data_IF_071299659090
#
_entry.id   IF_071299659090
#
_cell.length_a   1.000
_cell.length_b   1.000
_cell.length_c   1.000
_cell.angle_alpha   90.00
_cell.angle_beta   90.00
_cell.angle_gamma   90.00
#
_symmetry.space_group_name_H-M   'P 1'
#
loop_
_entity.id
_entity.type
_entity.pdbx_description
1 polymer ?
#
# COMPACT_ATOMS: atom_id res chain seq x y z
N UNK A 1 45.76 22.14 -53.01
CA UNK A 1 44.90 21.12 -52.04
C UNK A 1 45.11 21.12 -50.98
N UNK A 2 44.13 21.38 -50.34
CA UNK A 2 44.40 21.58 -48.85
C UNK A 2 44.58 20.77 -47.85
N UNK A 3 45.66 21.43 -47.38
CA UNK A 3 45.77 20.37 -45.99
C UNK A 3 45.08 20.30 -45.20
N UNK A 4 44.44 19.39 -45.04
CA UNK A 4 43.89 19.23 -43.91
C UNK A 4 44.28 18.74 -42.59
N UNK A 5 43.97 19.45 -41.47
CA UNK A 5 45.01 19.67 -40.48
C UNK A 5 44.75 18.45 -39.50
N UNK A 6 45.11 17.21 -39.25
CA UNK A 6 44.73 15.68 -39.10
C UNK A 6 44.78 16.35 -37.75
N UNK A 7 45.31 16.62 -36.87
CA UNK A 7 45.77 17.38 -35.45
C UNK A 7 44.76 17.75 -34.75
N UNK A 8 44.50 18.72 -35.79
CA UNK A 8 42.79 19.45 -35.20
C UNK A 8 41.41 18.35 -34.91
N UNK A 9 41.54 17.76 -36.10
CA UNK A 9 40.37 16.43 -36.44
C UNK A 9 40.76 15.60 -35.35
N UNK A 10 41.74 14.91 -34.78
CA UNK A 10 41.60 14.06 -33.97
C UNK A 10 41.28 14.43 -32.03
N UNK A 11 41.27 15.60 -32.06
CA UNK A 11 40.89 16.80 -30.66
C UNK A 11 39.28 16.86 -31.02
N UNK A 12 38.62 17.08 -32.19
CA UNK A 12 37.31 17.01 -32.46
C UNK A 12 36.67 16.35 -32.20
N UNK A 13 37.29 14.77 -32.39
CA UNK A 13 36.45 13.46 -32.50
C UNK A 13 36.64 13.05 -31.13
N UNK A 14 38.06 13.30 -30.59
CA UNK A 14 37.51 12.78 -29.35
C UNK A 14 37.05 13.37 -28.34
N UNK A 15 36.83 15.08 -28.78
CA UNK A 15 35.51 15.59 -27.74
C UNK A 15 34.39 15.65 -27.88
N UNK A 16 33.73 14.70 -29.42
CA UNK A 16 33.09 14.44 -29.63
C UNK A 16 32.38 13.16 -29.10
N UNK A 17 33.47 12.41 -28.78
CA UNK A 17 33.08 10.88 -28.27
C UNK A 17 32.96 11.06 -26.99
N UNK A 18 33.65 11.87 -26.27
CA UNK A 18 33.20 11.89 -24.59
C UNK A 18 32.14 12.66 -24.17
N UNK A 19 31.68 13.94 -25.43
CA UNK A 19 30.66 14.50 -25.10
C UNK A 19 29.17 13.34 -25.39
N UNK A 20 29.12 12.50 -26.07
CA UNK A 20 28.61 11.74 -26.59
C UNK A 20 28.43 10.49 -25.17
N UNK A 21 29.57 10.03 -25.06
CA UNK A 21 29.41 9.49 -23.73
C UNK A 21 28.91 10.03 -22.68
N UNK A 22 29.32 10.81 -22.24
CA UNK A 22 28.56 11.89 -21.27
C UNK A 22 27.10 12.11 -21.30
N UNK A 23 26.28 12.25 -22.74
CA UNK A 23 25.11 12.31 -22.37
C UNK A 23 24.57 11.46 -22.71
N UNK A 24 24.91 9.78 -22.83
CA UNK A 24 24.39 8.32 -22.50
C UNK A 24 24.11 8.33 -20.87
N UNK A 25 25.41 8.56 -20.32
CA UNK A 25 25.76 8.04 -18.81
C UNK A 25 24.04 9.02 -18.00
N UNK A 26 24.07 10.87 -18.93
CA UNK A 26 23.11 11.29 -17.89
C UNK A 26 22.04 11.07 -18.30
N UNK A 27 21.60 9.99 -19.37
CA UNK A 27 19.98 9.35 -19.73
C UNK A 27 20.21 8.34 -18.77
N UNK A 28 21.45 7.75 -18.94
CA UNK A 28 21.20 6.89 -17.91
C UNK A 28 20.95 6.61 -16.36
N UNK A 29 21.49 7.65 -15.25
CA UNK A 29 21.72 8.61 -14.66
C UNK A 29 20.06 8.54 -14.00
N UNK A 30 19.21 9.49 -15.24
CA UNK A 30 18.27 10.35 -15.01
C UNK A 30 17.12 8.88 -14.65
N UNK A 31 17.18 8.10 -15.97
CA UNK A 31 16.29 6.96 -15.62
C UNK A 31 16.24 6.43 -14.73
N UNK A 32 17.54 5.70 -14.15
CA UNK A 32 18.18 5.00 -12.82
C UNK A 32 16.90 5.59 -11.47
N UNK A 33 17.14 7.00 -11.68
CA UNK A 33 16.59 7.86 -10.40
C UNK A 33 15.06 7.30 -10.67
N UNK A 34 14.66 7.85 -11.89
CA UNK A 34 13.19 7.42 -11.87
C UNK A 34 12.34 6.45 -11.73
N UNK A 35 13.13 5.32 -11.99
CA UNK A 35 12.74 3.88 -11.76
C UNK A 35 12.96 3.32 -10.54
N UNK A 36 13.78 4.14 -9.50
CA UNK A 36 14.21 3.97 -7.98
C UNK A 36 12.88 4.00 -7.57
N UNK A 37 12.51 5.68 -7.49
CA UNK A 37 11.35 5.90 -7.00
C UNK A 37 10.25 5.58 -7.22
N UNK A 38 9.45 4.80 -8.26
CA UNK A 38 8.57 4.07 -8.58
C UNK A 38 8.51 2.72 -7.78
N UNK A 39 9.71 1.75 -7.32
CA UNK A 39 9.53 0.79 -6.98
C UNK A 39 9.57 0.94 -5.34
N UNK A 40 10.46 2.16 -4.47
CA UNK A 40 10.02 1.98 -3.26
C UNK A 40 9.06 2.92 -2.60
N UNK A 41 8.09 4.14 -3.66
CA UNK A 41 6.67 4.24 -3.52
C UNK A 41 5.33 3.14 -3.29
N UNK A 42 5.86 2.10 -4.19
CA UNK A 42 4.94 0.70 -4.08
C UNK A 42 5.21 0.27 -2.70
N UNK A 43 6.40 0.29 -1.77
CA UNK A 43 6.49 -0.69 -0.76
C UNK A 43 6.33 0.49 0.31
N UNK A 44 6.07 1.66 0.18
CA UNK A 44 5.58 2.82 1.28
C UNK A 44 4.48 2.49 1.42
N UNK A 45 3.24 2.27 0.07
CA UNK A 45 2.36 2.40 -0.02
C UNK A 45 1.07 1.64 0.78
N UNK A 46 1.83 0.36 1.27
CA UNK A 46 1.14 -0.52 2.02
C UNK A 46 0.79 0.11 3.40
N UNK A 47 -0.62 0.60 3.96
CA UNK A 47 -1.17 1.55 4.78
C UNK A 47 -1.36 0.65 6.17
N UNK A 48 -0.01 -0.03 6.96
CA UNK A 48 0.01 -0.72 7.90
C UNK A 48 -0.64 0.12 8.90
N UNK A 49 -0.75 1.14 9.55
CA UNK A 49 -1.00 2.36 10.53
C UNK A 49 -2.83 2.23 10.45
N UNK A 50 -3.18 2.06 8.97
CA UNK A 50 -4.61 2.27 8.70
C UNK A 50 -5.16 0.70 9.09
N UNK A 51 -4.80 -0.14 8.61
CA UNK A 51 -5.70 -1.54 8.97
C UNK A 51 -4.54 -1.90 10.27
N UNK A 52 -4.15 -1.33 11.30
CA UNK A 52 -4.09 -1.85 12.60
C UNK A 52 -4.85 -0.95 13.32
N UNK A 53 -5.19 0.39 12.68
CA UNK A 53 -6.04 1.19 13.59
C UNK A 53 -7.72 0.72 13.37
N UNK A 54 -7.94 0.15 12.44
CA UNK A 54 -9.20 -0.53 12.11
C UNK A 54 -9.27 -1.85 12.54
N UNK A 55 -8.20 -2.68 12.77
CA UNK A 55 -8.74 -3.57 13.62
C UNK A 55 -8.28 -3.40 14.94
N UNK A 56 -8.33 -2.80 15.84
CA UNK A 56 -8.05 -2.42 17.13
C UNK A 56 -9.08 -1.84 17.21
N UNK A 57 -9.92 -1.20 16.20
CA UNK A 57 -11.65 -0.50 16.32
C UNK A 57 -12.78 -1.71 16.23
N UNK A 58 -12.08 -2.97 15.58
CA UNK A 58 -13.16 -4.08 15.26
C UNK A 58 -12.87 -5.06 16.11
N UNK A 59 -11.96 -4.97 16.91
CA UNK A 59 -11.86 -6.05 18.07
C UNK A 59 -12.54 -4.98 19.37
N UNK A 60 -12.25 -3.42 19.22
CA UNK A 60 -13.49 -2.78 20.85
C UNK A 60 -14.69 -2.98 20.40
N UNK A 61 -15.05 -3.03 18.51
CA UNK A 61 -16.38 -3.60 18.60
C UNK A 61 -17.09 -4.33 18.88
N UNK A 62 -16.20 -5.38 18.72
CA UNK A 62 -16.64 -6.92 18.99
C UNK A 62 -17.17 -7.37 20.68
N UNK A 63 -15.79 -6.38 21.50
CA UNK A 63 -16.15 -6.35 22.62
C UNK A 63 -17.00 -5.95 23.24
N UNK A 64 -17.48 -4.85 22.75
CA UNK A 64 -18.61 -4.20 23.53
C UNK A 64 -19.95 -5.04 22.88
N UNK A 65 -20.12 -5.29 21.69
CA UNK A 65 -21.40 -6.02 20.80
C UNK A 65 -21.49 -7.07 20.58
N UNK A 66 -20.48 -8.10 21.61
CA UNK A 66 -20.17 -9.77 21.56
C UNK A 66 -21.61 -9.87 21.44
N UNK A 67 -22.21 -9.95 23.11
CA UNK A 67 -23.60 -10.22 23.84
C UNK A 67 -24.57 -9.66 22.98
N UNK A 68 -24.95 -8.61 22.15
CA UNK A 68 -25.55 -7.92 21.44
C UNK A 68 -26.32 -8.77 20.78
N UNK A 69 -27.40 -9.01 20.34
CA UNK A 69 -27.71 -9.80 19.37
C UNK A 69 -28.00 -8.77 17.62
N UNK A 70 -27.49 -9.89 16.96
CA UNK A 70 -27.61 -9.27 15.09
C UNK A 70 -28.78 -8.24 14.94
N UNK A 71 -29.81 -8.25 15.58
CA UNK A 71 -30.97 -7.68 15.58
C UNK A 71 -30.84 -5.93 16.05
N UNK A 72 -30.32 -5.90 17.09
CA UNK A 72 -29.48 -4.35 17.57
C UNK A 72 -29.53 -3.07 16.61
N UNK A 73 -29.95 -2.22 16.81
CA UNK A 73 -29.52 -1.34 15.56
C UNK A 73 -28.76 -0.59 16.14
N UNK A 74 -28.29 -0.19 17.31
CA UNK A 74 -26.95 0.18 17.63
C UNK A 74 -26.05 -0.07 17.21
N UNK A 75 -25.84 -1.68 17.32
CA UNK A 75 -24.67 -2.77 16.58
C UNK A 75 -24.38 -2.11 15.19
N UNK A 76 -25.96 -2.15 14.49
CA UNK A 76 -25.64 -1.92 12.75
C UNK A 76 -25.09 -0.46 12.82
N UNK A 77 -25.16 0.28 13.54
CA UNK A 77 -25.23 2.16 13.25
C UNK A 77 -23.76 2.37 13.54
N UNK A 78 -23.57 1.52 14.41
CA UNK A 78 -21.55 1.37 14.58
C UNK A 78 -21.02 0.72 13.80
N UNK A 79 -21.59 -0.22 13.09
CA UNK A 79 -20.68 -0.90 12.12
C UNK A 79 -20.81 0.21 10.71
N UNK A 80 -21.76 0.49 10.46
CA UNK A 80 -21.88 1.75 9.64
C UNK A 80 -21.01 2.86 9.42
N UNK A 81 -21.20 3.23 10.89
CA UNK A 81 -20.52 4.23 11.10
C UNK A 81 -18.69 4.78 10.96
N UNK A 82 -18.18 2.74 11.42
CA UNK A 82 -17.16 2.34 11.33
C UNK A 82 -16.60 2.04 9.59
N UNK A 83 -17.62 2.04 8.93
CA UNK A 83 -17.77 2.10 7.14
C UNK A 83 -17.64 3.10 6.75
N UNK A 84 -18.67 3.75 7.03
CA UNK A 84 -18.32 5.71 6.22
C UNK A 84 -16.75 5.98 6.91
N UNK A 85 -16.64 6.15 8.21
CA UNK A 85 -15.19 6.71 8.35
C UNK A 85 -14.18 6.17 7.60
N UNK A 86 -14.14 5.08 7.54
CA UNK A 86 -13.31 4.17 6.81
C UNK A 86 -13.10 4.57 5.05
N UNK A 87 -14.53 4.92 4.93
CA UNK A 87 -14.67 5.61 3.33
C UNK A 87 -14.17 6.97 3.16
N UNK A 88 -14.72 7.73 4.31
CA UNK A 88 -14.83 9.02 4.08
C UNK A 88 -13.17 9.39 4.41
N UNK A 89 -12.57 9.34 5.22
CA UNK A 89 -11.16 9.53 5.70
C UNK A 89 -9.66 9.08 5.34
N UNK A 90 -9.90 7.33 4.83
CA UNK A 90 -8.95 6.78 4.32
C UNK A 90 -9.60 6.78 3.64
N UNK A 91 -10.33 6.97 2.11
CA UNK A 91 -10.53 6.09 0.99
C UNK A 91 -10.75 5.14 0.97
N UNK A 92 -11.21 4.30 2.06
CA UNK A 92 -10.84 2.83 1.85
C UNK A 92 -12.51 1.77 2.20
N UNK A 93 -12.59 1.24 1.57
CA UNK A 93 -13.41 0.38 1.20
C UNK A 93 -13.06 -0.79 2.41
N UNK A 94 -14.23 -0.84 3.32
CA UNK A 94 -13.66 -2.19 4.87
C UNK A 94 -15.37 -2.93 5.17
N UNK A 95 -14.83 -3.84 4.79
CA UNK A 95 -16.36 -4.97 5.44
C UNK A 95 -15.50 -5.88 6.27
N UNK A 96 -16.60 -6.34 7.49
CA UNK A 96 -15.79 -6.77 8.65
C UNK A 96 -17.01 -7.81 8.76
N UNK A 97 -16.52 -9.10 9.33
CA UNK A 97 -17.68 -9.85 9.93
C UNK A 97 -17.72 -10.83 11.42
N UNK A 98 -18.67 -11.01 12.36
CA UNK A 98 -17.84 -11.55 13.39
C UNK A 98 -19.23 -12.98 13.52
N UNK A 99 -18.35 -14.36 12.94
CA UNK A 99 -18.74 -15.77 13.22
C UNK A 99 -19.07 -15.78 14.34
N UNK A 100 -20.27 -16.92 14.35
CA UNK A 100 -20.69 -17.74 15.92
C UNK A 100 -19.01 -18.03 16.33
N UNK A 101 -19.52 -18.53 18.09
CA UNK A 101 -18.26 -18.93 18.94
C UNK A 101 -17.74 -20.41 18.29
N UNK A 102 -16.32 -20.64 17.77
CA UNK A 102 -15.82 -21.82 17.57
C UNK A 102 -15.05 -22.26 18.18
N UNK A 103 -14.90 -23.99 19.19
CA UNK A 103 -14.01 -24.48 19.94
C UNK A 103 -12.41 -24.48 19.28
N UNK A 104 -12.10 -24.07 19.47
CA UNK A 104 -10.06 -23.75 18.67
C UNK A 104 -9.16 -24.06 20.05
N UNK A 105 -8.80 -24.96 20.11
CA UNK A 105 -7.72 -25.68 21.17
C UNK A 105 -8.34 -25.81 22.64
N UNK A 106 -9.61 -26.01 22.94
CA UNK A 106 -10.57 -25.94 24.36
C UNK A 106 -11.12 -24.36 24.62
N UNK A 107 -10.65 -23.22 23.59
CA UNK A 107 -11.06 -22.21 23.82
C UNK A 107 -12.29 -21.94 22.62
N UNK A 108 -12.91 -21.29 23.42
CA UNK A 108 -14.20 -20.45 22.58
C UNK A 108 -14.15 -19.28 22.14
N UNK A 109 -13.61 -19.46 20.56
CA UNK A 109 -13.27 -18.00 20.07
C UNK A 109 -14.33 -17.76 18.94
N UNK A 110 -14.22 -16.69 18.77
CA UNK A 110 -15.32 -15.93 17.45
C UNK A 110 -14.17 -15.57 16.11
N UNK A 111 -14.22 -16.37 15.24
CA UNK A 111 -13.87 -16.01 13.92
C UNK A 111 -14.24 -14.46 13.53
N UNK A 112 -12.98 -13.63 13.44
CA UNK A 112 -13.50 -12.02 13.01
C UNK A 112 -12.89 -12.03 11.43
N UNK A 113 -13.66 -12.17 10.39
CA UNK A 113 -13.43 -11.74 9.34
C UNK A 113 -12.97 -10.29 8.84
N UNK A 114 -11.84 -9.68 8.57
CA UNK A 114 -11.96 -8.32 8.12
C UNK A 114 -11.39 -8.37 6.90
N UNK A 115 -12.23 -7.29 6.23
CA UNK A 115 -11.44 -6.96 4.62
C UNK A 115 -11.54 -5.56 4.51
N UNK A 116 -10.58 -5.11 3.97
CA UNK A 116 -9.60 -3.86 3.62
C UNK A 116 -9.37 -3.82 2.00
N UNK A 117 -10.02 -2.26 1.64
CA UNK A 117 -9.38 -2.37 0.19
C UNK A 117 -9.39 -0.44 0.04
N UNK A 118 -8.32 -0.33 -0.27
CA UNK A 118 -8.25 1.12 -0.58
C UNK A 118 -7.88 1.64 -2.04
N UNK A 119 -8.60 0.80 -2.98
CA UNK A 119 -7.76 0.80 -4.70
C UNK A 119 -6.49 0.56 -4.45
N UNK A 120 -5.57 0.39 -3.97
CA UNK A 120 -3.97 0.04 -3.87
C UNK A 120 -3.72 -1.16 -3.58
N UNK A 121 -4.20 -1.23 -2.36
CA UNK A 121 -3.97 -2.66 -1.49
C UNK A 121 -5.19 -2.89 -1.39
N UNK A 122 -5.30 -4.57 -0.97
CA UNK A 122 -5.98 -5.66 -0.66
C UNK A 122 -5.60 -6.08 0.43
N UNK A 123 -6.12 -6.47 1.80
CA UNK A 123 -6.15 -6.61 2.55
C UNK A 123 -7.16 -7.99 2.98
N UNK A 124 -6.92 -9.05 3.42
CA UNK A 124 -8.06 -9.97 3.79
C UNK A 124 -7.17 -11.03 5.20
N UNK A 125 -7.63 -10.77 6.24
CA UNK A 125 -7.16 -11.26 7.79
C UNK A 125 -8.54 -11.66 8.09
N UNK A 126 -8.44 -13.15 8.47
CA UNK A 126 -8.84 -13.87 9.45
C UNK A 126 -8.72 -14.19 10.66
N UNK A 127 -9.13 -13.41 12.22
CA UNK A 127 -8.83 -13.12 13.42
C UNK A 127 -9.70 -13.99 13.89
N UNK A 128 -9.22 -15.24 15.41
CA UNK A 128 -9.52 -15.79 16.10
C UNK A 128 -9.69 -15.28 17.42
N UNK A 129 -10.78 -14.28 17.67
CA UNK A 129 -10.29 -14.07 19.38
C UNK A 129 -11.82 -13.72 20.03
#
# INVERSE_FOLDING_TARGET
>A
MAGMNEDGQWIVLMGLLAAVGLFFLALVINQSAIVGQTTAEGVIEFPKNDIRDLREAVFDYTDKFRTVPDSDETKKNVQKDIIAISLERKNAVVDFSVGGPQEISGRNLHPIEIRYNNGVTEYHETVYY
#
